data_IF_900475086281
#
_entry.id   IF_900475086281
#
_cell.length_a   1.000
_cell.length_b   1.000
_cell.length_c   1.000
_cell.angle_alpha   90.00
_cell.angle_beta   90.00
_cell.angle_gamma   90.00
#
_symmetry.space_group_name_H-M   'P 1'
#
loop_
_entity.id
_entity.type
_entity.pdbx_description
1 polymer ?
#
# COMPACT_ATOMS: atom_id res chain seq x y z
N UNK A 1 20.79 -3.07 4.75
CA UNK A 1 19.77 -3.21 5.99
C UNK A 1 19.58 -1.62 6.81
N UNK A 2 21.02 -1.22 6.71
CA UNK A 2 21.45 0.43 7.18
C UNK A 2 21.79 1.29 6.67
N UNK A 3 21.18 2.43 5.86
CA UNK A 3 21.84 3.29 5.11
C UNK A 3 22.41 4.21 5.94
N UNK A 4 23.78 4.66 5.03
CA UNK A 4 24.80 5.22 5.49
C UNK A 4 24.52 7.19 5.84
N UNK A 5 24.89 7.31 6.95
CA UNK A 5 24.76 8.12 7.53
C UNK A 5 23.30 8.47 8.41
N UNK A 6 22.18 7.59 8.72
CA UNK A 6 21.40 7.44 9.52
C UNK A 6 21.80 7.34 11.10
N UNK A 7 21.79 7.68 12.41
CA UNK A 7 21.99 7.13 13.51
C UNK A 7 21.24 5.50 13.67
N UNK A 8 21.91 4.95 14.40
CA UNK A 8 21.59 3.34 14.56
C UNK A 8 20.43 3.74 15.82
N UNK A 9 20.09 4.76 16.80
CA UNK A 9 19.73 4.80 17.67
C UNK A 9 18.16 5.59 16.88
N UNK A 10 17.60 6.14 15.52
CA UNK A 10 16.75 6.68 14.89
C UNK A 10 16.23 5.26 14.07
N UNK A 11 17.39 4.64 13.72
CA UNK A 11 17.04 3.31 13.14
C UNK A 11 16.26 2.09 14.02
N UNK A 12 16.88 1.79 15.00
CA UNK A 12 15.97 1.17 16.31
C UNK A 12 14.95 1.36 16.66
N UNK A 13 14.88 2.99 16.82
CA UNK A 13 13.43 3.48 17.64
C UNK A 13 12.54 2.96 16.16
N UNK A 14 12.71 3.65 15.35
CA UNK A 14 11.95 3.16 13.81
C UNK A 14 11.04 1.87 13.53
N UNK A 15 12.29 0.74 13.95
CA UNK A 15 12.11 -0.36 14.11
C UNK A 15 11.02 -1.01 15.30
N UNK A 16 11.35 -0.55 15.96
CA UNK A 16 10.54 -0.73 17.11
C UNK A 16 9.14 -0.27 17.05
N UNK A 17 9.25 0.56 16.66
CA UNK A 17 7.74 1.70 16.68
C UNK A 17 6.99 0.91 15.78
N UNK A 18 7.18 0.88 14.45
CA UNK A 18 6.55 0.11 13.31
C UNK A 18 6.63 -1.34 14.12
N UNK A 19 6.67 -2.08 14.52
CA UNK A 19 6.67 -3.53 14.96
C UNK A 19 5.75 -3.43 15.93
N UNK A 20 5.87 -2.74 16.75
CA UNK A 20 4.44 -2.98 17.55
C UNK A 20 3.41 -2.06 16.91
N UNK A 21 3.16 -1.00 16.60
CA UNK A 21 2.60 -0.45 15.35
C UNK A 21 1.61 -1.49 14.64
N UNK A 22 2.41 -2.10 14.07
CA UNK A 22 1.79 -3.31 13.13
C UNK A 22 1.12 -4.39 14.08
N UNK A 23 1.72 -4.90 14.98
CA UNK A 23 0.96 -5.85 15.77
C UNK A 23 -0.31 -5.35 16.31
N UNK A 24 -0.10 -4.15 16.82
CA UNK A 24 -1.53 -3.12 17.59
C UNK A 24 -2.49 -3.10 16.36
N UNK A 25 -2.27 -2.84 15.29
CA UNK A 25 -3.24 -2.47 13.83
C UNK A 25 -3.16 -3.47 12.90
N UNK A 26 -2.47 -4.80 13.43
CA UNK A 26 -3.06 -6.19 12.80
C UNK A 26 -4.14 -6.69 12.37
N UNK A 27 -5.27 -6.28 13.86
CA UNK A 27 -5.98 -6.91 13.52
C UNK A 27 -7.44 -6.22 12.75
N UNK A 28 -7.27 -4.87 12.71
CA UNK A 28 -7.62 -3.57 11.48
C UNK A 28 -6.90 -4.02 10.24
N UNK A 29 -5.71 -4.14 10.16
CA UNK A 29 -5.07 -4.62 8.39
C UNK A 29 -5.96 -5.30 8.16
N UNK A 30 -6.12 -6.83 8.95
CA UNK A 30 -6.71 -8.09 8.59
C UNK A 30 -8.17 -7.60 8.00
N UNK A 31 -9.03 -6.91 8.18
CA UNK A 31 -10.33 -6.83 8.31
C UNK A 31 -10.39 -6.07 6.76
N UNK A 32 -9.32 -4.70 6.84
CA UNK A 32 -9.08 -3.46 5.86
C UNK A 32 -8.54 -4.55 4.54
N UNK A 33 -7.71 -5.35 4.48
CA UNK A 33 -7.44 -6.60 3.78
C UNK A 33 -8.57 -7.81 3.38
N UNK A 34 -9.68 -7.60 4.46
CA UNK A 34 -10.47 -8.82 3.44
C UNK A 34 -12.01 -7.54 3.02
N UNK A 35 -12.11 -6.35 3.29
CA UNK A 35 -13.20 -5.79 2.55
C UNK A 35 -12.63 -5.15 0.76
N UNK A 36 -11.29 -5.03 1.25
CA UNK A 36 -10.55 -4.55 -0.42
C UNK A 36 -10.24 -6.06 -0.82
N UNK A 37 -10.38 -7.15 -0.59
CA UNK A 37 -10.86 -8.23 -1.38
C UNK A 37 -12.37 -8.48 -1.86
N UNK A 38 -13.01 -8.30 -0.88
CA UNK A 38 -14.12 -8.03 -1.31
C UNK A 38 -15.00 -7.39 -2.57
N UNK A 39 -14.59 -6.09 -2.49
CA UNK A 39 -14.73 -5.00 -3.09
C UNK A 39 -14.14 -5.02 -4.50
N UNK A 40 -12.47 -5.30 -4.42
CA UNK A 40 -12.17 -4.73 -5.46
C UNK A 40 -11.53 -6.24 -6.01
N UNK A 41 -11.21 -7.32 -5.26
CA UNK A 41 -10.66 -8.22 -5.72
C UNK A 41 -9.51 -8.09 -5.36
N UNK A 42 -8.62 -9.20 -5.95
CA UNK A 42 -6.86 -9.81 -6.14
C UNK A 42 -6.41 -8.99 -7.61
N UNK A 43 -4.83 -8.86 -7.23
CA UNK A 43 -4.55 -8.63 -6.01
C UNK A 43 -5.13 -6.99 -4.65
N UNK A 44 -4.88 -7.41 -3.49
CA UNK A 44 -5.53 -7.14 -2.20
C UNK A 44 -4.19 -5.83 -1.92
N UNK A 45 -2.93 -6.06 -2.19
CA UNK A 45 -2.17 -4.69 -1.93
C UNK A 45 -1.45 -4.40 -3.42
N UNK A 46 -1.30 -2.80 -3.42
CA UNK A 46 -0.19 -2.09 -4.69
C UNK A 46 0.97 -1.80 -4.26
N UNK A 47 1.67 -2.44 -5.22
CA UNK A 47 3.44 -1.83 -5.28
C UNK A 47 3.51 -0.90 -6.02
N UNK A 48 4.02 0.10 -5.74
CA UNK A 48 4.40 1.23 -6.27
C UNK A 48 6.03 1.95 -6.38
N UNK A 49 7.29 1.22 -7.01
CA UNK A 49 8.36 2.16 -7.09
C UNK A 49 8.79 3.04 -6.44
N UNK A 50 9.45 3.66 -5.92
CA UNK A 50 9.52 5.07 -5.46
C UNK A 50 11.34 5.61 -5.56
N UNK A 51 11.48 6.52 -5.44
CA UNK A 51 13.12 6.97 -5.61
C UNK A 51 13.09 7.30 -3.79
N UNK A 52 13.97 6.63 -2.88
CA UNK A 52 14.61 6.29 -1.74
C UNK A 52 15.07 7.37 -0.90
N UNK A 53 15.54 6.81 0.30
CA UNK A 53 17.13 7.70 0.78
C UNK A 53 18.03 7.12 -0.38
N UNK A 54 19.22 8.71 -0.50
CA UNK A 54 20.03 8.84 -1.57
C UNK A 54 19.80 8.11 -2.94
N UNK A 55 18.27 8.30 -3.43
CA UNK A 55 18.02 7.67 -4.84
C UNK A 55 17.67 6.55 -4.99
N UNK A 56 18.18 5.51 -3.79
CA UNK A 56 18.22 4.20 -3.87
C UNK A 56 16.57 3.54 -3.99
N UNK A 57 15.97 3.25 -4.97
CA UNK A 57 14.21 2.62 -5.25
C UNK A 57 14.21 2.06 -3.94
N UNK A 58 12.35 2.07 -3.51
CA UNK A 58 12.31 0.68 -2.70
C UNK A 58 10.67 1.09 -3.20
N UNK A 59 10.64 -0.12 -2.86
CA UNK A 59 8.80 -0.57 -3.12
C UNK A 59 8.06 0.02 -2.03
N UNK A 60 7.27 1.29 -2.56
CA UNK A 60 5.97 1.48 -1.44
C UNK A 60 4.61 0.29 -1.70
N UNK A 61 4.35 -0.33 -0.61
CA UNK A 61 3.39 -1.45 0.02
C UNK A 61 2.18 -0.25 0.34
N UNK A 62 0.89 -0.46 -0.33
CA UNK A 62 0.08 0.04 -0.45
C UNK A 62 -1.78 -0.68 -0.27
N UNK A 63 -2.83 -0.39 0.00
CA UNK A 63 -4.01 -1.17 -0.21
C UNK A 63 -4.57 -0.88 -1.51
N UNK A 64 -4.87 -1.57 -2.44
CA UNK A 64 -5.21 -1.19 -3.77
C UNK A 64 -6.69 -0.42 -3.32
N UNK A 65 -6.99 0.86 -3.99
CA UNK A 65 -8.19 1.64 -3.93
C UNK A 65 -8.67 1.55 -5.57
N UNK A 66 -7.87 1.46 -6.54
CA UNK A 66 -8.65 1.07 -7.95
C UNK A 66 -8.71 -0.02 -8.29
N UNK A 67 -9.76 -0.09 -9.41
CA UNK A 67 -10.44 -1.69 -9.97
C UNK A 67 -9.47 -1.27 -10.64
N UNK A 68 -9.24 -3.04 -11.64
CA UNK A 68 -8.51 -3.07 -12.95
C UNK A 68 -9.42 -3.21 -14.12
N UNK A 69 -10.67 -2.57 -13.80
CA UNK A 69 -11.52 -2.70 -14.93
C UNK A 69 -11.00 -2.42 -16.71
N UNK A 70 -11.70 -3.26 -17.45
CA UNK A 70 -10.64 -2.37 -18.77
C UNK A 70 -12.71 -2.93 -19.78
N UNK A 71 -11.96 -1.39 -20.98
CA UNK A 71 -13.38 -1.54 -21.99
C UNK A 71 -13.22 -3.14 -22.33
N UNK A 72 -14.46 -3.36 -23.42
CA UNK A 72 -14.35 -4.29 -24.47
C UNK A 72 -13.35 -4.49 -25.46
N UNK A 73 -12.51 -3.26 -25.92
CA UNK A 73 -11.33 -3.84 -26.68
C UNK A 73 -10.12 -3.53 -25.80
N UNK A 74 -9.67 -4.28 -24.32
CA UNK A 74 -9.19 -4.67 -23.42
C UNK A 74 -8.00 -3.08 -23.11
N UNK A 75 -8.54 -2.35 -23.49
CA UNK A 75 -7.63 -1.16 -22.41
C UNK A 75 -8.26 -0.84 -20.91
N UNK A 76 -7.55 -0.08 -20.11
CA UNK A 76 -8.13 0.23 -18.95
C UNK A 76 -9.46 1.28 -18.83
N UNK A 77 -10.19 1.42 -18.49
CA UNK A 77 -11.04 2.35 -18.42
C UNK A 77 -10.68 3.72 -17.14
N UNK A 78 -11.12 4.99 -17.48
CA UNK A 78 -10.37 5.85 -17.11
C UNK A 78 -10.63 5.87 -15.28
N UNK A 79 -9.84 6.83 -14.71
CA UNK A 79 -9.49 6.54 -13.55
C UNK A 79 -10.75 6.80 -13.18
N UNK A 80 -12.10 7.85 -13.65
CA UNK A 80 -13.22 7.90 -12.62
C UNK A 80 -13.92 6.81 -12.49
N UNK A 81 -13.70 5.96 -13.51
CA UNK A 81 -14.61 4.72 -13.44
C UNK A 81 -13.90 3.70 -12.51
N UNK A 82 -12.81 3.62 -12.58
CA UNK A 82 -11.97 2.49 -11.69
C UNK A 82 -11.77 3.28 -9.84
N UNK A 83 -12.41 4.41 -9.70
CA UNK A 83 -12.40 4.79 -8.61
C UNK A 83 -13.74 4.37 -8.08
N UNK A 84 -13.71 3.53 -7.12
CA UNK A 84 -15.17 2.52 -6.65
C UNK A 84 -15.54 3.76 -5.53
N UNK A 85 -16.57 3.97 -4.69
CA UNK A 85 -17.20 4.09 -3.34
C UNK A 85 -16.42 4.40 -2.61
N UNK A 86 -16.12 2.55 -2.16
CA UNK A 86 -15.30 2.48 -1.00
C UNK A 86 -13.97 2.42 -1.28
N UNK A 87 -13.30 2.76 -3.07
CA UNK A 87 -12.01 3.31 -3.12
C UNK A 87 -11.94 4.88 -2.64
N UNK A 88 -12.77 5.40 -2.83
CA UNK A 88 -12.52 6.86 -2.47
C UNK A 88 -13.33 6.76 -0.70
N UNK A 89 -13.79 6.44 0.18
CA UNK A 89 -13.34 5.82 1.23
C UNK A 89 -12.01 5.75 1.85
N UNK A 90 -11.18 5.00 1.07
CA UNK A 90 -9.89 4.57 2.03
C UNK A 90 -8.81 5.19 1.49
N UNK A 91 -8.97 6.67 0.54
CA UNK A 91 -7.92 7.26 0.04
C UNK A 91 -8.13 8.60 1.26
#
# INVERSE_FOLDING_TARGET
>A
MFPPGIPLSKRMFDLAMTTIGLIVFSPFLALLALLVRKYLGKPVLFRQTRPGYHGKPFELIKFRTMTDQRDTKGRLLSDSQRLTRFGHFLR
#
